data_IF_994229611897
#
_entry.id   IF_994229611897
#
_cell.length_a   1.000
_cell.length_b   1.000
_cell.length_c   1.000
_cell.angle_alpha   90.00
_cell.angle_beta   90.00
_cell.angle_gamma   90.00
#
_symmetry.space_group_name_H-M   'P 1'
#
loop_
_entity.id
_entity.type
_entity.pdbx_description
1 polymer ?
#
# COMPACT_ATOMS: atom_id res chain seq x y z
N UNK A 1 3.08 11.17 -31.71
CA UNK A 1 3.43 9.60 -31.05
C UNK A 1 2.89 9.92 -30.00
N UNK A 2 1.41 8.91 -29.27
CA UNK A 2 1.34 8.96 -28.27
C UNK A 2 2.50 7.67 -27.10
N UNK A 3 2.69 8.47 -25.61
CA UNK A 3 3.85 8.25 -25.03
C UNK A 3 3.75 6.60 -24.83
N UNK A 4 4.51 5.84 -24.42
CA UNK A 4 4.20 4.38 -23.76
C UNK A 4 5.17 4.65 -22.46
N UNK A 5 4.71 4.20 -21.73
CA UNK A 5 5.46 4.03 -20.52
C UNK A 5 5.61 2.34 -19.71
N UNK A 6 6.74 1.89 -20.02
CA UNK A 6 7.25 0.45 -20.15
C UNK A 6 7.49 0.60 -18.22
N UNK A 7 6.64 -0.72 -17.32
CA UNK A 7 6.55 -1.42 -16.55
C UNK A 7 7.38 -2.13 -16.09
N UNK A 8 7.82 -3.03 -17.52
CA UNK A 8 8.91 -3.81 -17.49
C UNK A 8 9.28 -4.05 -18.99
N UNK A 9 9.94 -4.70 -19.71
CA UNK A 9 11.05 -5.08 -20.60
C UNK A 9 9.59 -5.22 -22.36
N UNK A 10 8.26 -6.08 -21.32
CA UNK A 10 7.41 -5.86 -22.30
C UNK A 10 5.48 -5.61 -21.68
N UNK A 11 5.79 -5.09 -20.37
CA UNK A 11 4.45 -4.26 -20.04
C UNK A 11 4.79 -3.18 -20.37
N UNK A 12 3.62 -2.56 -20.88
CA UNK A 12 3.86 -0.88 -20.73
C UNK A 12 2.03 -0.31 -20.67
N UNK A 13 2.11 0.91 -20.51
CA UNK A 13 0.63 1.79 -20.28
C UNK A 13 0.72 2.67 -21.62
N UNK A 14 -0.13 2.44 -22.41
CA UNK A 14 -0.41 3.49 -23.33
C UNK A 14 -1.98 4.20 -23.23
N UNK A 15 -1.87 5.73 -22.89
CA UNK A 15 -3.46 6.13 -22.66
C UNK A 15 -3.64 5.14 -21.64
N UNK A 16 -3.21 4.92 -20.41
CA UNK A 16 -3.85 4.67 -19.08
C UNK A 16 -4.59 3.15 -19.13
N UNK A 17 -4.09 2.62 -20.17
CA UNK A 17 -4.78 1.17 -21.07
C UNK A 17 -2.84 -0.02 -20.84
N UNK A 18 -3.26 -0.99 -20.27
CA UNK A 18 -2.47 -1.83 -20.09
C UNK A 18 -1.70 -2.67 -21.07
N UNK A 19 -0.46 -2.75 -21.80
CA UNK A 19 -0.25 -3.79 -23.02
C UNK A 19 0.74 -4.91 -22.70
N UNK A 20 1.03 -5.77 -23.38
CA UNK A 20 1.70 -6.82 -23.23
C UNK A 20 2.73 -6.65 -24.84
N UNK A 21 3.45 -5.99 -24.98
CA UNK A 21 4.60 -6.09 -26.53
C UNK A 21 4.97 -7.58 -26.55
N UNK A 22 4.44 -8.25 -27.62
CA UNK A 22 5.03 -9.17 -27.83
C UNK A 22 5.84 -9.40 -29.31
N UNK A 23 6.62 -10.21 -29.86
CA UNK A 23 7.57 -9.48 -31.05
C UNK A 23 6.84 -9.47 -32.63
N UNK A 24 5.31 -9.71 -32.13
CA UNK A 24 4.75 -9.72 -33.51
C UNK A 24 3.47 -8.53 -33.55
N UNK A 25 3.85 -7.97 -32.07
CA UNK A 25 2.12 -7.26 -31.92
C UNK A 25 1.95 -7.44 -30.20
N UNK A 26 1.01 -6.19 -30.30
CA UNK A 26 0.65 -5.47 -28.69
C UNK A 26 -0.68 -6.14 -28.42
N UNK A 27 -0.53 -6.91 -27.12
CA UNK A 27 -1.97 -7.54 -26.45
C UNK A 27 -2.45 -6.31 -25.44
N UNK A 28 -3.80 -5.99 -25.77
CA UNK A 28 -4.26 -5.54 -24.65
C UNK A 28 -4.84 -6.37 -23.63
N UNK A 29 -4.43 -5.88 -22.39
CA UNK A 29 -4.86 -6.98 -20.77
C UNK A 29 -6.18 -6.62 -21.12
N UNK A 30 -6.58 -7.75 -20.18
CA UNK A 30 -8.04 -7.76 -20.26
C UNK A 30 -8.55 -8.58 -19.00
N UNK A 31 -9.43 -8.01 -18.18
CA UNK A 31 -10.37 -8.52 -16.96
C UNK A 31 -10.19 -9.70 -16.57
N UNK A 32 -10.17 -11.00 -18.02
CA UNK A 32 -10.18 -12.35 -17.28
C UNK A 32 -8.35 -13.08 -17.81
N UNK A 33 -7.30 -12.03 -18.33
CA UNK A 33 -6.14 -12.39 -18.40
C UNK A 33 -5.52 -11.96 -17.15
N UNK A 34 -5.69 -10.77 -16.40
CA UNK A 34 -4.85 -9.74 -16.13
C UNK A 34 -3.98 -10.28 -14.93
N UNK A 35 -4.21 -11.14 -14.57
CA UNK A 35 -3.53 -11.80 -13.27
C UNK A 35 -2.17 -13.14 -14.44
N UNK A 36 -2.23 -13.55 -15.52
CA UNK A 36 -1.25 -14.49 -16.10
C UNK A 36 0.23 -13.06 -16.78
N UNK A 37 -0.38 -12.15 -16.57
CA UNK A 37 0.50 -10.83 -17.25
C UNK A 37 1.18 -10.20 -16.65
N UNK A 38 0.39 -10.14 -15.67
CA UNK A 38 0.34 -8.91 -14.38
C UNK A 38 1.64 -9.55 -13.13
N UNK A 39 1.62 -10.84 -13.53
CA UNK A 39 2.27 -11.86 -12.29
C UNK A 39 3.53 -11.19 -12.95
N UNK A 40 4.13 -10.83 -13.99
CA UNK A 40 5.80 -10.90 -14.62
C UNK A 40 6.32 -9.05 -13.87
N UNK A 41 5.08 -8.34 -13.01
CA UNK A 41 5.73 -7.64 -12.44
C UNK A 41 5.00 -7.40 -11.04
N UNK A 42 4.86 -8.70 -10.48
CA UNK A 42 4.47 -9.07 -9.45
C UNK A 42 3.26 -8.81 -8.73
N UNK A 43 2.69 -8.72 -9.21
CA UNK A 43 1.10 -9.26 -9.03
C UNK A 43 0.32 -10.38 -9.46
N UNK A 44 0.10 -10.89 -7.56
CA UNK A 44 -0.48 -12.00 -7.89
C UNK A 44 -1.86 -11.93 -7.19
N UNK A 45 -2.74 -13.16 -7.47
CA UNK A 45 -4.57 -13.38 -7.13
C UNK A 45 -4.49 -12.52 -5.64
N UNK A 46 -6.14 -12.09 -5.15
CA UNK A 46 -5.87 -11.85 -3.87
C UNK A 46 -6.39 -13.43 -3.24
N UNK A 47 -6.06 -13.66 -2.19
CA UNK A 47 -6.17 -14.79 -1.37
C UNK A 47 -7.68 -15.55 -1.56
N UNK A 48 -7.95 -16.64 -2.04
CA UNK A 48 -9.52 -16.77 -2.26
C UNK A 48 -10.84 -17.13 -1.48
N UNK A 49 -10.31 -16.78 0.12
CA UNK A 49 -11.01 -16.47 1.38
C UNK A 49 -11.54 -15.42 0.88
N UNK A 50 -10.67 -14.04 0.37
CA UNK A 50 -11.09 -12.96 0.11
C UNK A 50 -11.63 -12.39 -0.77
N UNK A 51 -11.22 -13.08 -1.56
CA UNK A 51 -11.89 -13.04 -3.22
C UNK A 51 -13.15 -13.50 -3.04
N UNK A 52 -13.98 -14.57 -2.23
CA UNK A 52 -15.25 -15.08 -1.61
C UNK A 52 -16.05 -14.04 -1.39
N UNK A 53 -14.89 -13.49 0.02
CA UNK A 53 -15.96 -12.20 0.85
C UNK A 53 -16.30 -11.32 -0.42
N UNK A 54 -15.36 -10.67 -1.33
CA UNK A 54 -15.34 -9.10 -1.64
C UNK A 54 -16.71 -9.71 -3.29
N UNK A 55 -16.16 -10.70 -3.12
CA UNK A 55 -17.32 -11.43 -4.61
C UNK A 55 -19.02 -11.14 -3.80
N UNK A 56 -19.25 -11.56 -2.50
CA UNK A 56 -20.64 -11.71 -1.96
C UNK A 56 -21.18 -10.23 -2.01
N UNK A 57 -20.59 -9.24 -2.02
CA UNK A 57 -20.69 -7.94 -1.72
C UNK A 57 -20.91 -6.85 -3.15
N UNK A 58 -19.85 -7.84 -4.29
CA UNK A 58 -19.91 -7.05 -5.34
C UNK A 58 -21.13 -6.83 -6.04
N UNK A 59 -21.91 -5.78 -6.54
CA UNK A 59 -23.16 -5.62 -7.55
C UNK A 59 -23.02 -6.64 -8.41
N UNK A 60 -22.12 -6.16 -9.30
CA UNK A 60 -21.96 -6.83 -10.26
C UNK A 60 -20.74 -7.99 -10.51
N UNK A 61 -21.43 -9.33 -10.42
CA UNK A 61 -20.48 -10.74 -10.45
C UNK A 61 -19.71 -10.71 -11.25
N UNK A 62 -18.02 -10.93 -11.39
CA UNK A 62 -17.31 -10.93 -12.37
C UNK A 62 -16.93 -12.71 -12.59
N UNK A 63 -16.58 -13.16 -13.58
CA UNK A 63 -15.99 -14.42 -13.47
C UNK A 63 -14.86 -14.90 -12.98
N UNK A 64 -14.28 -13.64 -12.59
CA UNK A 64 -12.73 -13.91 -12.71
C UNK A 64 -12.44 -12.63 -11.14
N UNK A 65 -11.72 -12.66 -10.38
CA UNK A 65 -11.28 -11.61 -9.56
C UNK A 65 -10.70 -10.74 -10.05
N UNK A 66 -10.72 -9.26 -10.36
CA UNK A 66 -10.22 -8.40 -10.32
C UNK A 66 -9.38 -7.72 -9.14
N UNK A 67 -9.14 -8.24 -8.18
CA UNK A 67 -7.98 -7.88 -6.65
C UNK A 67 -6.59 -8.74 -7.10
N UNK A 68 -5.76 -8.02 -6.82
CA UNK A 68 -4.80 -8.30 -7.03
C UNK A 68 -3.74 -8.03 -5.44
N UNK A 69 -2.67 -8.47 -4.90
CA UNK A 69 -1.61 -7.93 -3.78
C UNK A 69 -0.27 -7.94 -5.41
N UNK A 70 0.25 -6.71 -4.82
CA UNK A 70 1.47 -6.71 -5.21
C UNK A 70 3.17 -6.96 -3.94
N UNK A 71 3.25 -8.12 -4.03
CA UNK A 71 4.53 -7.98 -3.36
C UNK A 71 5.50 -7.05 -3.09
N UNK A 72 5.86 -7.43 -2.02
CA UNK A 72 7.46 -6.56 -2.22
C UNK A 72 8.33 -6.99 -1.09
N UNK A 73 9.20 -7.14 -1.27
CA UNK A 73 10.56 -7.56 -0.55
C UNK A 73 10.08 -7.39 1.02
N UNK A 74 11.18 -8.51 1.45
CA UNK A 74 10.73 -8.67 3.14
C UNK A 74 11.71 -7.83 3.85
N UNK A 75 12.32 -7.06 3.31
CA UNK A 75 13.34 -6.11 3.65
C UNK A 75 13.44 -5.34 5.06
N UNK A 76 12.09 -5.15 5.68
CA UNK A 76 11.53 -4.08 6.62
C UNK A 76 11.08 -3.14 6.22
N UNK A 77 10.94 -2.49 4.54
CA UNK A 77 10.42 -1.87 4.19
C UNK A 77 9.06 -1.92 3.70
N UNK A 78 8.19 -2.91 3.64
CA UNK A 78 7.06 -3.57 3.07
C UNK A 78 5.88 -2.23 2.88
N UNK A 79 5.85 -1.56 4.13
CA UNK A 79 4.71 -0.99 3.99
C UNK A 79 5.31 1.29 3.70
N UNK A 80 6.39 1.17 2.94
CA UNK A 80 6.95 1.91 2.64
C UNK A 80 6.78 2.03 0.85
N UNK A 81 7.44 0.73 0.80
CA UNK A 81 7.48 -0.06 -0.53
C UNK A 81 6.02 0.13 -1.28
N UNK A 82 4.69 -0.83 -0.48
CA UNK A 82 3.28 -0.68 -0.22
C UNK A 82 3.11 0.78 -1.01
N UNK A 83 3.28 1.87 -0.19
CA UNK A 83 2.95 3.37 -0.25
C UNK A 83 3.36 4.07 -1.61
N UNK A 84 4.75 3.77 -1.63
CA UNK A 84 5.55 4.01 -2.78
C UNK A 84 4.63 3.88 -4.23
N UNK A 85 4.51 2.39 -4.21
CA UNK A 85 3.78 2.11 -5.41
C UNK A 85 2.30 2.78 -5.36
N UNK A 86 1.41 2.89 -4.96
CA UNK A 86 0.52 3.51 -4.62
C UNK A 86 0.41 4.99 -5.32
N UNK A 87 1.82 5.64 -4.77
CA UNK A 87 1.97 7.31 -5.27
C UNK A 87 2.42 7.05 -6.71
N UNK A 88 3.11 6.40 -7.06
CA UNK A 88 3.85 5.97 -8.08
C UNK A 88 2.48 6.15 -9.38
N UNK A 89 1.82 4.99 -9.43
CA UNK A 89 0.61 5.02 -9.57
C UNK A 89 -0.04 5.86 -10.27
N UNK A 90 -0.71 6.75 -8.31
CA UNK A 90 -1.19 7.80 -8.84
C UNK A 90 -1.23 9.09 -9.53
N UNK A 91 0.37 8.99 -9.91
CA UNK A 91 0.77 10.05 -10.59
C UNK A 91 1.32 9.74 -12.22
N UNK A 92 0.92 8.32 -12.77
CA UNK A 92 0.97 7.43 -13.89
C UNK A 92 2.29 6.88 -14.73
N UNK A 93 3.05 7.00 -13.63
CA UNK A 93 4.59 6.36 -12.44
C UNK A 93 5.46 7.69 -13.72
N UNK A 94 5.09 8.74 -14.13
CA UNK A 94 6.08 9.92 -14.12
C UNK A 94 6.73 10.56 -13.26
N UNK A 95 6.33 10.25 -11.89
CA UNK A 95 7.77 10.36 -11.10
C UNK A 95 7.94 9.17 -10.39
N UNK A 96 8.85 9.01 -9.82
CA UNK A 96 9.32 7.53 -9.12
C UNK A 96 9.55 7.54 -7.52
N UNK A 97 9.01 7.19 -6.72
CA UNK A 97 9.00 7.04 -4.94
C UNK A 97 9.92 6.04 -4.83
N UNK A 98 10.20 5.52 -4.20
CA UNK A 98 11.03 4.78 -3.34
C UNK A 98 10.51 4.54 -1.81
N UNK A 99 10.49 3.30 -1.18
CA UNK A 99 10.21 3.32 -0.17
C UNK A 99 11.11 3.87 1.08
N UNK A 100 12.57 4.66 0.67
CA UNK A 100 13.29 6.01 1.07
C UNK A 100 12.66 6.93 0.87
N UNK A 101 12.23 7.33 0.06
CA UNK A 101 11.63 8.68 -0.19
C UNK A 101 10.20 8.48 0.61
N UNK A 102 9.90 7.80 0.88
CA UNK A 102 8.25 7.71 2.22
C UNK A 102 8.79 7.96 3.03
N UNK A 103 9.89 7.26 3.80
CA UNK A 103 10.75 7.36 5.35
C UNK A 103 10.82 8.31 5.29
N UNK A 104 11.85 9.34 4.18
CA UNK A 104 12.57 10.61 4.56
C UNK A 104 11.24 12.18 4.36
N UNK A 105 9.97 11.67 3.16
CA UNK A 105 9.05 12.71 3.40
C UNK A 105 8.18 12.82 5.00
N UNK A 106 7.99 11.42 5.80
CA UNK A 106 7.57 11.27 6.68
C UNK A 106 8.33 11.39 8.38
N UNK A 107 9.71 11.40 7.91
CA UNK A 107 10.61 11.81 8.75
C UNK A 107 10.76 13.56 8.80
N UNK A 108 10.86 13.80 7.72
CA UNK A 108 11.05 15.43 7.72
C UNK A 108 9.49 16.65 7.96
N UNK A 109 8.45 15.79 7.81
CA UNK A 109 6.92 15.68 8.47
C UNK A 109 6.95 16.03 9.77
N UNK A 110 7.83 15.15 10.52
CA UNK A 110 7.25 14.65 11.50
C UNK A 110 7.50 16.10 12.99
N UNK A 111 6.66 16.75 13.31
CA UNK A 111 6.64 18.14 14.45
C UNK A 111 7.68 17.52 15.68
N UNK A 112 7.87 18.65 16.94
CA UNK A 112 8.36 17.95 17.80
C UNK A 112 7.33 17.85 18.65
N UNK A 113 5.97 17.91 18.87
CA UNK A 113 4.22 16.91 19.42
C UNK A 113 4.14 16.13 18.58
N UNK A 114 4.56 15.88 17.96
CA UNK A 114 4.13 14.51 16.96
C UNK A 114 5.18 13.54 17.52
N UNK A 115 6.50 13.61 17.82
CA UNK A 115 7.45 12.97 18.18
C UNK A 115 7.33 12.65 19.33
N UNK A 116 7.52 13.78 20.63
CA UNK A 116 6.81 13.76 22.12
C UNK A 116 5.72 12.80 22.03
N UNK A 117 4.35 12.49 21.04
CA UNK A 117 3.60 12.06 21.75
C UNK A 117 3.84 10.08 20.70
N UNK A 118 4.45 10.44 19.98
CA UNK A 118 4.79 9.03 19.50
C UNK A 118 6.24 8.38 20.24
N UNK A 119 7.22 8.75 21.08
CA UNK A 119 7.69 8.06 21.36
C UNK A 119 7.44 8.08 22.86
N UNK A 120 6.32 8.64 23.94
CA UNK A 120 5.77 8.12 24.87
C UNK A 120 4.87 6.63 24.85
N UNK A 121 3.79 6.64 23.53
CA UNK A 121 3.62 5.74 23.10
C UNK A 121 4.55 4.50 22.69
N UNK A 122 5.79 4.63 22.16
CA UNK A 122 6.42 3.81 22.10
C UNK A 122 7.41 3.10 23.75
N UNK A 123 7.47 4.43 24.41
CA UNK A 123 8.13 3.81 26.07
C UNK A 123 6.63 2.79 26.53
N UNK A 124 5.85 3.84 26.51
CA UNK A 124 4.36 2.82 27.22
C UNK A 124 4.07 1.54 26.82
N UNK A 125 4.11 1.00 25.43
CA UNK A 125 4.51 -0.15 25.15
C UNK A 125 5.66 -1.32 25.30
N UNK A 126 6.92 -0.64 25.34
CA UNK A 126 8.16 -1.17 25.77
C UNK A 126 7.91 -1.63 27.66
N UNK A 127 7.37 -0.51 28.34
CA UNK A 127 6.75 -0.96 29.94
C UNK A 127 6.08 -1.83 29.64
N UNK A 128 5.20 -2.57 28.85
CA UNK A 128 4.13 -2.69 28.52
C UNK A 128 4.32 -4.75 28.12
N UNK A 129 5.62 -4.71 27.92
CA UNK A 129 6.24 -5.60 27.38
C UNK A 129 5.53 -6.07 25.33
N UNK A 130 5.21 -4.93 25.13
CA UNK A 130 4.63 -4.95 23.97
C UNK A 130 5.40 -4.12 22.71
N UNK A 131 6.15 -3.87 22.61
CA UNK A 131 7.50 -3.57 21.69
C UNK A 131 8.21 -4.39 21.34
N UNK A 132 7.85 -4.52 20.15
CA UNK A 132 8.45 -5.65 18.92
C UNK A 132 10.01 -5.31 18.51
N UNK A 133 10.21 -3.70 18.40
CA UNK A 133 11.24 -3.50 18.03
C UNK A 133 12.70 -3.84 18.03
N UNK A 134 13.53 -3.99 17.44
CA UNK A 134 14.75 -3.87 18.00
C UNK A 134 15.38 -3.01 18.65
N UNK A 135 15.14 -1.72 19.03
CA UNK A 135 16.05 -0.21 19.62
C UNK A 135 14.46 -0.34 20.49
N UNK A 136 15.44 0.78 21.26
CA UNK A 136 14.87 0.70 22.58
C UNK A 136 13.94 2.22 22.79
N UNK A 137 13.07 2.79 23.00
CA UNK A 137 12.55 3.69 23.20
C UNK A 137 12.98 4.71 24.28
N UNK A 138 13.45 4.38 25.33
CA UNK A 138 13.89 4.93 26.40
C UNK A 138 15.55 5.47 26.19
N UNK A 139 15.96 4.98 24.91
CA UNK A 139 17.69 5.74 24.91
C UNK A 139 17.41 6.75 23.52
N UNK A 140 15.76 6.69 22.85
CA UNK A 140 15.74 8.30 22.23
C UNK A 140 15.26 9.14 22.79
N UNK A 141 16.62 10.33 22.99
CA UNK A 141 16.44 11.40 23.52
C UNK A 141 15.61 12.64 22.93
N UNK A 142 15.74 12.54 21.85
CA UNK A 142 15.04 13.86 20.65
C UNK A 142 14.68 13.26 19.28
N UNK A 143 14.36 14.36 18.86
CA UNK A 143 13.67 14.41 17.82
C UNK A 143 14.42 13.48 16.29
N UNK A 144 15.90 14.71 16.82
CA UNK A 144 17.09 14.20 15.25
C UNK A 144 17.24 12.62 15.63
N UNK A 145 17.75 12.28 16.86
CA UNK A 145 17.63 10.55 16.91
C UNK A 145 16.69 10.01 16.07
N UNK A 146 15.47 10.09 16.44
CA UNK A 146 14.04 9.11 16.27
C UNK A 146 13.98 9.13 14.56
N UNK A 147 14.49 10.74 14.03
CA UNK A 147 13.94 11.31 12.37
C UNK A 147 15.09 10.02 11.87
N UNK A 148 16.76 10.22 12.43
CA UNK A 148 17.63 9.23 11.73
C UNK A 148 16.84 7.63 11.77
N UNK A 149 16.58 6.87 13.13
CA UNK A 149 16.47 5.58 13.05
C UNK A 149 15.00 5.47 12.04
N UNK A 150 14.17 6.04 11.78
CA UNK A 150 12.92 6.35 10.99
C UNK A 150 13.60 6.56 9.16
N UNK A 151 14.82 7.06 9.11
CA UNK A 151 15.40 6.82 7.78
C UNK A 151 16.04 5.83 7.12
N UNK A 152 16.46 5.38 8.32
CA UNK A 152 17.82 3.78 8.11
C UNK A 152 16.95 3.02 8.05
N UNK A 153 15.83 2.79 8.66
CA UNK A 153 14.81 1.69 8.18
C UNK A 153 15.20 0.46 7.88
N UNK A 154 14.88 -0.64 6.75
CA UNK A 154 14.76 -1.76 7.26
C UNK A 154 14.21 -2.65 8.24
N UNK A 155 15.28 -3.75 8.95
CA UNK A 155 14.83 -4.42 10.06
C UNK A 155 14.94 -3.70 11.14
N UNK A 156 15.61 -2.57 11.04
CA UNK A 156 15.53 -1.96 12.16
C UNK A 156 14.77 -0.93 12.79
N UNK A 157 13.64 -0.49 11.68
CA UNK A 157 12.11 -0.07 12.18
C UNK A 157 11.28 -0.12 11.38
N UNK A 158 10.37 -1.09 11.73
CA UNK A 158 9.00 -1.88 10.65
C UNK A 158 8.17 -0.40 10.74
N UNK A 159 7.12 -0.59 9.69
CA UNK A 159 5.98 0.06 9.92
C UNK A 159 5.38 -0.29 10.60
N UNK A 160 4.05 0.67 11.76
CA UNK A 160 3.24 0.22 12.68
C UNK A 160 2.03 1.36 12.12
N UNK A 161 0.87 0.86 13.41
CA UNK A 161 -0.28 2.13 13.00
C UNK A 161 0.27 3.36 13.49
N UNK A 162 0.88 3.79 14.22
CA UNK A 162 1.33 5.32 14.34
C UNK A 162 1.90 6.04 13.02
N UNK A 163 2.62 5.21 12.38
CA UNK A 163 3.55 5.34 10.87
C UNK A 163 2.20 5.65 9.93
N UNK A 164 1.11 4.54 10.16
CA UNK A 164 -0.06 4.65 8.80
C UNK A 164 -0.96 5.89 8.99
N UNK A 165 -0.78 6.27 10.03
CA UNK A 165 -1.43 7.88 10.58
C UNK A 165 -0.77 9.11 9.95
N UNK A 166 0.61 8.72 10.42
CA UNK A 166 1.92 9.88 9.93
C UNK A 166 1.61 9.59 8.28
N UNK A 167 1.39 8.75 7.72
CA UNK A 167 1.33 8.65 5.98
C UNK A 167 0.12 9.07 5.94
N UNK A 168 -1.70 8.58 6.17
CA UNK A 168 -2.63 9.15 5.99
C UNK A 168 -2.69 10.81 5.88
N UNK A 169 -2.05 11.41 7.17
CA UNK A 169 -1.89 12.92 7.51
C UNK A 169 -1.02 13.90 6.55
N UNK A 170 0.51 13.36 5.81
CA UNK A 170 0.96 13.63 5.00
C UNK A 170 0.61 13.52 3.79
N UNK A 171 0.03 12.70 2.99
CA UNK A 171 -0.48 12.35 1.59
C UNK A 171 -1.86 12.84 1.73
N UNK A 172 -2.63 13.12 2.42
CA UNK A 172 -4.00 13.74 3.26
C UNK A 172 -4.70 11.85 2.21
N UNK A 173 -4.09 11.18 2.34
CA UNK A 173 -4.90 9.74 2.13
C UNK A 173 -5.43 9.34 3.27
N UNK A 174 -6.68 7.99 2.51
CA UNK A 174 -7.32 6.92 3.52
C UNK A 174 -6.07 5.78 3.50
N UNK A 175 -6.41 5.24 4.31
CA UNK A 175 -5.44 4.03 4.57
C UNK A 175 -6.32 2.88 5.11
N UNK A 176 -6.57 1.55 4.61
CA UNK A 176 -7.68 0.90 5.12
C UNK A 176 -6.93 -0.77 4.75
N UNK A 177 -6.76 -1.43 5.54
CA UNK A 177 -5.53 -2.75 6.05
C UNK A 177 -6.84 -3.99 5.97
N UNK A 178 -6.48 -4.96 4.88
CA UNK A 178 -6.75 -6.04 5.32
C UNK A 178 -6.16 -7.41 5.49
N UNK A 179 -6.92 -8.39 6.56
CA UNK A 179 -5.58 -8.87 7.05
C UNK A 179 -5.64 -10.85 6.68
N UNK A 180 -5.39 -11.44 7.17
CA UNK A 180 -5.92 -13.24 7.27
C UNK A 180 -6.89 -13.39 8.00
N UNK A 181 -7.23 -12.67 8.97
CA UNK A 181 -8.09 -12.73 9.65
C UNK A 181 -9.57 -11.57 8.89
N UNK A 182 -10.74 -12.77 8.98
CA UNK A 182 -11.33 -11.87 8.31
C UNK A 182 -12.60 -10.93 9.01
N UNK A 183 -12.05 -9.55 8.78
CA UNK A 183 -12.82 -8.61 9.20
C UNK A 183 -12.17 -7.28 8.84
N UNK A 184 -12.89 -6.04 8.97
CA UNK A 184 -12.07 -4.47 8.61
C UNK A 184 -11.02 -4.71 10.02
N UNK A 185 -9.03 -4.51 9.79
CA UNK A 185 -8.58 -3.74 10.64
C UNK A 185 -9.01 -2.88 11.18
N UNK A 186 -8.64 -2.95 12.60
CA UNK A 186 -9.54 -1.04 13.29
C UNK A 186 -8.15 -0.58 12.74
N UNK A 187 -8.70 0.83 12.71
CA UNK A 187 -8.18 1.81 12.29
C UNK A 187 -8.03 2.79 13.56
N UNK A 188 -7.28 3.61 14.11
CA UNK A 188 -7.75 4.33 14.57
C UNK A 188 -8.04 5.90 13.86
N UNK A 189 -7.66 6.43 12.53
CA UNK A 189 -8.40 7.44 11.90
C UNK A 189 -9.72 6.92 11.17
N UNK A 190 -10.64 8.25 11.68
CA UNK A 190 -12.13 8.23 10.88
C UNK A 190 -11.93 8.43 9.71
N UNK A 191 -13.07 7.76 8.33
CA UNK A 191 -12.58 7.21 6.81
C UNK A 191 -12.69 8.91 6.57
N UNK A 192 -12.49 9.41 5.53
CA UNK A 192 -12.80 10.77 4.55
C UNK A 192 -13.07 10.61 3.73
N UNK A 193 -14.65 10.45 3.04
CA UNK A 193 -14.89 10.23 1.70
C UNK A 193 -14.29 10.98 0.55
N UNK A 194 -13.71 12.09 1.03
CA UNK A 194 -13.47 13.13 -0.51
C UNK A 194 -11.61 12.56 -0.46
N UNK A 195 -11.32 11.68 0.47
CA UNK A 195 -9.67 11.60 0.36
C UNK A 195 -9.81 10.38 -0.80
N UNK A 196 -8.57 10.29 -1.38
CA UNK A 196 -8.19 9.00 -1.87
C UNK A 196 -7.92 8.01 -1.22
N UNK A 197 -8.29 6.59 -1.65
CA UNK A 197 -8.13 5.78 -0.52
C UNK A 197 -7.24 4.13 -1.18
N UNK A 198 -5.85 4.30 -0.08
CA UNK A 198 -4.76 3.15 0.02
C UNK A 198 -4.94 1.77 0.10
N UNK A 199 -5.11 0.76 -0.20
CA UNK A 199 -5.80 -0.48 0.45
C UNK A 199 -4.81 -1.66 0.78
N UNK A 200 -4.27 -1.78 1.70
CA UNK A 200 -2.78 -2.87 2.57
C UNK A 200 -3.44 -3.96 2.72
N UNK A 201 -2.51 -5.41 1.78
CA UNK A 201 -2.83 -6.33 2.75
C UNK A 201 -1.57 -6.52 3.93
N UNK A 202 -2.12 -7.29 5.01
CA UNK A 202 -1.43 -6.83 6.19
C UNK A 202 -1.58 -9.05 6.50
N UNK A 203 -0.44 -9.53 6.54
CA UNK A 203 -0.09 -11.20 6.87
C UNK A 203 1.13 -11.25 7.42
N UNK A 204 1.51 -11.82 8.68
CA UNK A 204 2.73 -12.57 9.14
C UNK A 204 3.84 -11.51 9.31
N UNK A 205 3.49 -10.14 9.75
CA UNK A 205 4.43 -8.79 9.66
C UNK A 205 4.32 -8.21 8.59
N UNK A 206 4.08 -8.54 7.35
CA UNK A 206 4.48 -8.31 5.95
C UNK A 206 3.36 -7.17 5.30
N UNK A 207 3.60 -6.07 5.04
CA UNK A 207 2.59 -5.11 4.27
C UNK A 207 2.60 -5.52 2.70
N UNK A 208 1.55 -5.61 1.96
CA UNK A 208 1.96 -5.57 0.75
C UNK A 208 0.27 -4.75 0.13
N UNK A 209 0.34 -4.68 -0.99
CA UNK A 209 -0.36 -3.18 -1.86
C UNK A 209 -1.38 -4.24 -2.50
N UNK A 210 -2.94 -3.68 -2.21
CA UNK A 210 -3.76 -4.14 -2.51
C UNK A 210 -4.39 -3.68 -3.84
N UNK A 211 -4.69 -4.26 -5.11
CA UNK A 211 -5.05 -3.79 -6.29
C UNK A 211 -6.26 -3.84 -7.04
N UNK A 212 -7.01 -3.51 -7.55
CA UNK A 212 -8.21 -3.65 -8.59
C UNK A 212 -7.93 -3.08 -9.77
N UNK A 213 -8.01 -4.60 -10.88
CA UNK A 213 -8.09 -3.97 -12.50
C UNK A 213 -8.95 -3.74 -12.66
N UNK A 214 -8.94 -2.45 -13.35
CA UNK A 214 -10.38 -1.92 -13.63
C UNK A 214 -11.17 -2.61 -15.31
N UNK A 215 -10.27 -3.01 -15.58
CA UNK A 215 -9.93 -3.47 -17.04
C UNK A 215 -9.18 -2.81 -18.27
N UNK A 216 -8.68 -1.67 -17.79
CA UNK A 216 -7.32 -1.13 -18.61
C UNK A 216 -6.26 -1.33 -17.65
N UNK A 217 -6.39 -1.01 -16.63
CA UNK A 217 -4.92 -1.02 -15.67
C UNK A 217 -5.60 -1.88 -14.19
N UNK A 218 -4.61 -2.03 -13.30
CA UNK A 218 -4.01 -1.80 -11.98
C UNK A 218 -4.45 -0.75 -11.28
N UNK A 219 -5.49 -0.83 -10.67
CA UNK A 219 -5.71 0.54 -9.95
C UNK A 219 -5.19 0.41 -8.32
N UNK A 220 -4.45 0.96 -7.70
CA UNK A 220 -3.79 1.03 -5.87
C UNK A 220 -3.81 2.24 -5.56
N UNK A 221 -4.15 3.46 -6.60
CA UNK A 221 -4.43 4.43 -5.46
C UNK A 221 -6.08 4.70 -5.90
N UNK A 222 -6.79 4.65 -5.06
CA UNK A 222 -8.54 4.74 -5.45
C UNK A 222 -8.82 6.24 -5.27
N UNK A 223 -9.01 7.00 -6.11
CA UNK A 223 -10.10 7.63 -5.75
C UNK A 223 -11.20 8.02 -5.95
N UNK A 224 -11.76 6.90 -6.21
CA UNK A 224 -12.96 6.10 -6.00
C UNK A 224 -12.77 4.90 -5.91
N UNK A 225 -13.03 4.20 -4.00
CA UNK A 225 -13.26 2.85 -3.43
C UNK A 225 -14.35 2.15 -4.44
N UNK A 226 -13.54 0.88 -4.48
CA UNK A 226 -15.02 -0.01 -4.81
C UNK A 226 -15.94 -0.67 -4.09
N UNK A 227 -16.83 -0.36 -4.25
CA UNK A 227 -17.90 -0.60 -3.61
C UNK A 227 -18.34 -2.08 -2.65
N UNK A 228 -17.65 -3.14 -3.22
CA UNK A 228 -17.65 -4.17 -2.18
C UNK A 228 -16.68 -3.95 -0.57
N UNK A 229 -15.88 -2.98 -0.97
CA UNK A 229 -14.43 -2.48 0.07
C UNK A 229 -15.67 -2.01 1.05
N UNK A 230 -16.01 -0.50 0.23
CA UNK A 230 -17.46 0.33 1.47
C UNK A 230 -17.95 -0.37 1.90
N UNK A 231 -19.00 -1.44 1.11
CA UNK A 231 -19.51 -2.19 2.05
C UNK A 231 -19.02 -2.94 3.22
N UNK A 232 -17.89 -3.64 3.05
CA UNK A 232 -17.30 -4.48 4.23
C UNK A 232 -17.09 -3.38 5.51
N UNK A 233 -16.69 -2.21 5.42
CA UNK A 233 -16.05 -1.25 6.25
C UNK A 233 -17.45 -0.44 6.83
N UNK A 234 -18.38 -0.64 6.10
CA UNK A 234 -19.64 -0.23 6.48
C UNK A 234 -19.42 1.48 6.21
N UNK A 235 -19.06 2.02 4.83
CA UNK A 235 -19.01 3.26 4.48
C UNK A 235 -19.65 3.77 4.03
#
# INVERSE_FOLDING_TARGET
MEERYYLNDKLYLQNGITYLETNTKSIQIQKHNWHRYLSDIGWRKFPRKWITELNKRMINKQKNSLYGILSCPGDGDCLFHSIANALNESQGFMSYYTGKDIRKEISDSISKDTFEMIIECYRAMKDACDFHESWDPHKITDISQFKKCLCEGGHEYWGDSLLIQLISSHYDVNVLILSNEMGPYPMMTEYCYHKPTICLWFDDNHFELIGHFDGEKMISYFSLLPDEIKRLYNL
#
